data_IF_868972015203
#
_entry.id   IF_868972015203
#
_cell.length_a   1.000
_cell.length_b   1.000
_cell.length_c   1.000
_cell.angle_alpha   90.00
_cell.angle_beta   90.00
_cell.angle_gamma   90.00
#
_symmetry.space_group_name_H-M   'P 1'
#
loop_
_entity.id
_entity.type
_entity.pdbx_description
1 polymer ?
#
# COMPACT_ATOMS: atom_id res chain seq x y z
N UNK A 1 24.81 -25.91 -16.45
CA UNK A 1 25.47 -24.80 -17.35
C UNK A 1 25.24 -23.66 -17.66
N UNK A 2 24.18 -23.63 -18.84
CA UNK A 2 23.42 -22.00 -18.77
C UNK A 2 23.33 -21.32 -17.68
N UNK A 3 22.34 -22.02 -16.88
CA UNK A 3 21.67 -21.25 -15.64
C UNK A 3 23.07 -20.45 -14.66
N UNK A 4 23.80 -21.55 -14.35
CA UNK A 4 24.79 -21.03 -13.78
C UNK A 4 25.90 -19.31 -13.96
N UNK A 5 26.29 -19.96 -15.37
CA UNK A 5 27.01 -19.05 -16.37
C UNK A 5 26.29 -17.64 -16.52
N UNK A 6 24.66 -17.69 -15.87
CA UNK A 6 23.59 -16.68 -16.10
C UNK A 6 24.10 -15.59 -15.25
N UNK A 7 23.67 -16.80 -13.99
CA UNK A 7 23.75 -15.55 -13.27
C UNK A 7 25.15 -15.11 -12.44
N UNK A 8 26.13 -15.65 -12.71
CA UNK A 8 27.83 -15.26 -12.54
C UNK A 8 27.73 -13.71 -13.57
N UNK A 9 27.45 -13.97 -14.97
CA UNK A 9 27.66 -12.87 -15.97
C UNK A 9 26.26 -11.39 -15.23
N UNK A 10 25.55 -12.01 -14.30
CA UNK A 10 24.63 -10.77 -13.59
C UNK A 10 25.46 -10.44 -12.54
N UNK A 11 25.99 -10.92 -11.50
CA UNK A 11 27.19 -10.80 -10.82
C UNK A 11 28.05 -9.77 -10.84
N UNK A 12 28.85 -10.20 -12.50
CA UNK A 12 29.77 -9.50 -12.63
C UNK A 12 29.37 -7.73 -13.86
N UNK A 13 28.38 -7.77 -14.28
CA UNK A 13 28.05 -6.81 -15.15
C UNK A 13 27.28 -6.00 -14.07
N UNK A 14 26.44 -5.90 -13.45
CA UNK A 14 25.86 -4.91 -12.35
C UNK A 14 26.67 -3.92 -12.18
N UNK A 15 27.76 -4.70 -11.04
CA UNK A 15 28.72 -3.37 -10.24
C UNK A 15 29.51 -2.88 -11.23
N UNK A 16 30.15 -3.60 -12.66
CA UNK A 16 30.68 -2.81 -13.53
C UNK A 16 29.35 -1.79 -14.64
N UNK A 17 28.56 -1.90 -14.56
CA UNK A 17 27.85 -0.79 -15.13
C UNK A 17 27.26 0.30 -14.57
N UNK A 18 27.04 -0.22 -13.06
CA UNK A 18 26.79 0.87 -12.52
C UNK A 18 28.21 1.47 -12.19
N UNK A 19 29.23 1.20 -12.21
CA UNK A 19 30.78 1.84 -12.32
C UNK A 19 31.09 3.09 -13.41
N UNK A 20 30.38 2.42 -14.53
CA UNK A 20 30.80 3.12 -15.92
C UNK A 20 29.64 3.93 -15.83
N UNK A 21 28.53 3.84 -15.60
CA UNK A 21 27.43 5.26 -15.14
C UNK A 21 27.99 6.15 -14.43
N UNK A 22 28.26 5.69 -13.07
CA UNK A 22 29.33 6.81 -12.33
C UNK A 22 30.52 7.77 -12.95
N UNK A 23 31.25 7.16 -13.69
CA UNK A 23 32.39 7.99 -14.14
C UNK A 23 32.70 7.71 -15.83
N UNK A 24 32.04 7.40 -16.92
CA UNK A 24 32.40 7.02 -17.83
C UNK A 24 31.41 8.06 -18.79
N UNK A 25 32.33 8.21 -20.29
CA UNK A 25 31.71 9.09 -20.96
C UNK A 25 30.30 8.49 -21.98
N UNK A 26 29.95 9.24 -22.48
CA UNK A 26 28.49 8.77 -23.12
C UNK A 26 28.35 7.49 -23.68
N UNK A 27 29.15 7.14 -24.49
CA UNK A 27 29.72 6.20 -25.13
C UNK A 27 29.14 4.60 -24.42
N UNK A 28 29.90 4.78 -22.80
CA UNK A 28 30.00 3.59 -22.47
C UNK A 28 28.85 3.38 -21.73
N UNK A 29 28.44 4.50 -21.12
CA UNK A 29 26.50 4.60 -20.56
C UNK A 29 25.37 3.95 -21.58
N UNK A 30 25.54 4.05 -23.04
CA UNK A 30 24.73 3.48 -23.95
C UNK A 30 25.30 2.16 -23.88
N UNK A 31 26.59 2.09 -24.15
CA UNK A 31 26.81 0.52 -23.91
C UNK A 31 26.21 -0.85 -22.97
N UNK A 32 26.13 0.00 -21.50
CA UNK A 32 25.62 -0.12 -20.61
C UNK A 32 24.07 -0.98 -20.36
N UNK A 33 23.30 0.23 -20.96
CA UNK A 33 22.09 0.00 -21.07
C UNK A 33 22.05 -0.93 -22.02
N UNK A 34 22.43 -0.86 -23.24
CA UNK A 34 22.01 -1.81 -24.25
C UNK A 34 22.49 -3.18 -23.88
N UNK A 35 22.65 -3.45 -22.97
CA UNK A 35 23.57 -4.59 -22.62
C UNK A 35 22.65 -5.21 -21.24
N UNK A 36 21.95 -4.30 -20.34
CA UNK A 36 21.01 -4.59 -19.79
C UNK A 36 19.98 -5.37 -20.44
N UNK A 37 19.45 -4.21 -21.17
CA UNK A 37 18.52 -4.38 -21.90
C UNK A 37 18.20 -5.64 -22.94
N UNK A 38 19.41 -6.24 -23.33
CA UNK A 38 19.94 -7.47 -23.88
C UNK A 38 19.50 -8.49 -23.05
N UNK A 39 20.27 -8.69 -21.66
CA UNK A 39 20.14 -9.60 -20.26
C UNK A 39 18.76 -9.46 -19.99
N UNK A 40 18.16 -8.71 -20.01
CA UNK A 40 16.46 -8.51 -19.99
C UNK A 40 15.28 -9.76 -20.82
N UNK A 41 15.65 -9.54 -22.22
CA UNK A 41 15.24 -9.89 -23.43
C UNK A 41 15.53 -11.50 -23.36
N UNK A 42 16.82 -11.63 -23.26
CA UNK A 42 17.02 -13.15 -22.86
C UNK A 42 16.86 -14.09 -21.90
N UNK A 43 16.27 -13.33 -20.59
CA UNK A 43 15.25 -13.95 -19.78
C UNK A 43 14.00 -14.31 -20.01
N UNK A 44 13.51 -13.63 -20.84
CA UNK A 44 12.28 -13.67 -20.86
C UNK A 44 12.26 -14.78 -21.77
N UNK A 45 12.79 -14.69 -22.77
CA UNK A 45 12.69 -15.66 -24.04
C UNK A 45 13.30 -17.32 -23.46
N UNK A 46 13.85 -17.23 -22.66
CA UNK A 46 14.10 -18.82 -21.90
C UNK A 46 13.23 -18.85 -20.76
N UNK A 47 12.29 -18.68 -20.55
CA UNK A 47 11.48 -19.22 -19.56
C UNK A 47 10.49 -20.16 -20.52
N UNK A 48 10.77 -21.35 -19.82
CA UNK A 48 10.28 -22.43 -21.00
C UNK A 48 8.50 -22.32 -19.85
N UNK A 49 7.49 -22.45 -21.13
CA UNK A 49 6.32 -22.57 -21.55
C UNK A 49 6.06 -24.29 -20.64
N UNK A 50 5.45 -23.50 -19.30
CA UNK A 50 4.88 -24.92 -18.11
C UNK A 50 4.15 -26.01 -19.07
N UNK A 51 4.20 -27.12 -19.00
CA UNK A 51 3.62 -28.54 -19.60
C UNK A 51 2.10 -28.47 -18.70
N UNK A 52 0.99 -28.05 -19.04
CA UNK A 52 -0.40 -28.44 -18.74
C UNK A 52 -0.15 -29.67 -17.98
N UNK A 53 -0.98 -29.78 -17.02
CA UNK A 53 -1.19 -31.50 -16.06
C UNK A 53 -2.40 -31.62 -17.19
N UNK A 54 -2.78 -33.00 -17.82
CA UNK A 54 -3.49 -33.49 -18.34
C UNK A 54 -4.48 -33.88 -17.40
N UNK A 55 -5.76 -34.28 -18.14
CA UNK A 55 -7.28 -34.70 -17.87
C UNK A 55 -6.92 -35.69 -16.94
N UNK A 56 -7.90 -35.61 -16.00
CA UNK A 56 -8.66 -36.70 -15.45
C UNK A 56 -10.11 -37.00 -15.25
N UNK A 57 -10.74 -37.46 -16.17
CA UNK A 57 -12.35 -37.76 -16.64
C UNK A 57 -13.11 -37.82 -15.21
N UNK A 58 -13.56 -37.32 -14.32
CA UNK A 58 -14.92 -37.88 -13.65
C UNK A 58 -15.69 -37.07 -12.43
N UNK A 59 -17.06 -36.56 -13.24
CA UNK A 59 -18.34 -35.96 -11.84
C UNK A 59 -18.57 -34.24 -12.00
N UNK A 60 -19.15 -33.49 -12.55
CA UNK A 60 -19.27 -32.33 -12.61
C UNK A 60 -19.88 -31.97 -11.25
N UNK A 61 -19.51 -31.59 -9.83
CA UNK A 61 -19.55 -30.65 -9.46
C UNK A 61 -18.98 -28.91 -9.52
N UNK A 62 -20.32 -28.40 -9.95
CA UNK A 62 -19.49 -26.67 -10.58
C UNK A 62 -18.46 -26.28 -9.88
N UNK A 63 -17.80 -25.54 -10.61
CA UNK A 63 -16.49 -25.05 -9.93
C UNK A 63 -17.22 -24.10 -8.98
N UNK A 64 -16.60 -24.07 -7.69
CA UNK A 64 -16.53 -23.10 -6.67
C UNK A 64 -16.40 -21.67 -6.89
N UNK A 65 -17.04 -21.23 -7.29
CA UNK A 65 -16.34 -19.76 -7.86
C UNK A 65 -15.60 -19.20 -6.09
N UNK A 66 -14.46 -19.27 -6.04
CA UNK A 66 -13.03 -18.76 -4.81
C UNK A 66 -14.14 -17.32 -4.97
N UNK A 67 -14.53 -17.30 -3.77
CA UNK A 67 -15.13 -15.80 -2.70
C UNK A 67 -14.00 -14.81 -3.40
N UNK A 68 -14.22 -13.91 -4.34
CA UNK A 68 -13.22 -12.65 -4.25
C UNK A 68 -13.40 -12.26 -2.50
N UNK A 69 -11.61 -12.02 -2.17
CA UNK A 69 -11.84 -11.70 -0.60
C UNK A 69 -12.79 -10.47 -0.43
N UNK A 70 -13.62 -10.84 0.28
CA UNK A 70 -14.83 -9.71 1.07
C UNK A 70 -14.23 -7.89 0.88
N UNK A 71 -14.56 -7.06 0.20
CA UNK A 71 -14.19 -6.12 -0.26
C UNK A 71 -14.97 -5.61 0.73
N UNK A 72 -14.32 -5.18 1.69
CA UNK A 72 -15.15 -4.29 2.79
C UNK A 72 -16.15 -2.93 1.91
N UNK A 73 -17.14 -2.56 2.45
CA UNK A 73 -17.56 -1.49 1.67
C UNK A 73 -16.88 -0.15 1.85
N UNK A 74 -16.48 0.51 0.82
CA UNK A 74 -16.19 1.68 0.64
C UNK A 74 -17.25 2.51 1.54
N UNK A 75 -16.43 3.45 2.44
CA UNK A 75 -17.16 4.52 3.39
C UNK A 75 -16.37 5.41 4.11
N UNK A 76 -16.78 6.56 4.39
CA UNK A 76 -16.51 7.45 4.42
C UNK A 76 -17.05 8.01 6.24
N UNK A 77 -16.62 7.37 6.87
CA UNK A 77 -17.26 7.78 8.65
C UNK A 77 -17.18 8.96 8.99
N UNK A 78 -17.28 9.87 10.12
CA UNK A 78 -17.44 10.83 10.53
C UNK A 78 -17.01 10.37 11.75
N UNK A 79 -15.90 11.13 12.31
CA UNK A 79 -15.54 10.22 13.81
C UNK A 79 -16.49 11.40 14.87
N UNK A 80 -16.89 10.83 15.64
CA UNK A 80 -18.04 10.84 16.30
C UNK A 80 -16.90 11.83 17.84
N UNK A 81 -15.55 11.16 17.98
CA UNK A 81 -14.47 11.64 19.39
C UNK A 81 -13.35 11.26 18.70
N UNK A 82 -12.40 12.39 19.37
CA UNK A 82 -11.24 12.13 19.01
C UNK A 82 -10.22 12.90 20.35
N UNK A 83 -9.78 11.84 20.56
CA UNK A 83 -8.30 11.85 22.00
C UNK A 83 -7.20 11.69 21.43
N UNK A 84 -6.44 13.18 21.74
CA UNK A 84 -4.98 13.08 21.63
C UNK A 84 -4.39 12.98 22.82
N UNK A 85 -3.42 12.24 23.04
CA UNK A 85 -2.52 11.28 24.17
C UNK A 85 -0.96 11.26 23.79
N UNK A 86 -0.62 12.93 24.63
CA UNK A 86 1.20 12.48 24.56
C UNK A 86 1.04 12.47 22.84
N UNK A 87 1.95 11.35 21.72
CA UNK A 87 1.87 11.62 20.30
C UNK A 87 0.92 10.30 19.77
N UNK A 88 -0.40 10.78 20.16
CA UNK A 88 -1.18 9.55 19.82
C UNK A 88 -2.57 10.20 19.42
N UNK A 89 -3.26 10.14 18.34
CA UNK A 89 -4.13 10.37 17.75
C UNK A 89 -4.99 9.35 18.08
N UNK A 90 -6.32 9.12 18.87
CA UNK A 90 -7.04 8.00 19.08
C UNK A 90 -8.68 8.55 17.97
N UNK A 91 -9.11 7.90 17.07
CA UNK A 91 -10.33 8.50 16.65
C UNK A 91 -11.30 7.54 16.60
N UNK A 92 -12.86 7.56 16.87
CA UNK A 92 -13.80 6.56 17.23
C UNK A 92 -14.64 7.38 16.06
N UNK A 93 -15.78 6.52 15.77
CA UNK A 93 -17.07 6.41 14.91
C UNK A 93 -18.19 5.27 15.61
N UNK A 94 -19.08 5.47 15.46
CA UNK A 94 -20.12 4.13 15.32
C UNK A 94 -19.60 3.38 14.21
N UNK A 95 -19.59 1.74 14.75
CA UNK A 95 -19.13 0.63 13.46
C UNK A 95 -20.35 0.62 13.15
N UNK A 96 -20.02 0.34 12.17
CA UNK A 96 -21.08 -0.63 11.18
C UNK A 96 -20.98 -2.20 11.18
N UNK A 97 -22.27 -2.84 10.47
CA UNK A 97 -22.31 -4.39 10.94
C UNK A 97 -21.18 -4.86 9.65
N UNK A 98 -20.84 -4.32 9.01
CA UNK A 98 -19.49 -4.68 7.82
C UNK A 98 -18.35 -3.70 7.52
N UNK A 99 -17.63 -3.58 9.32
CA UNK A 99 -16.68 -2.56 9.37
C UNK A 99 -15.52 -2.97 8.80
N UNK A 100 -14.33 -2.07 8.09
CA UNK A 100 -13.30 -2.74 7.44
C UNK A 100 -12.45 -2.93 8.65
N UNK A 101 -11.38 -4.01 8.79
CA UNK A 101 -10.27 -4.47 9.44
C UNK A 101 -9.48 -3.04 9.38
N UNK A 102 -9.46 -2.05 8.38
CA UNK A 102 -7.83 -1.18 8.38
C UNK A 102 -9.06 0.17 7.64
N UNK A 103 -8.43 1.53 8.48
CA UNK A 103 -9.34 2.50 7.89
C UNK A 103 -8.03 4.00 7.11
N UNK A 104 -8.15 4.26 6.28
CA UNK A 104 -7.52 5.14 5.82
C UNK A 104 -7.88 6.61 6.12
N UNK A 105 -6.47 7.35 7.15
CA UNK A 105 -6.78 8.37 7.46
C UNK A 105 -5.71 8.89 7.30
N UNK A 106 -6.52 10.30 6.76
CA UNK A 106 -6.33 11.51 6.29
C UNK A 106 -6.14 13.00 7.37
N UNK A 107 -4.35 13.20 7.31
CA UNK A 107 -4.38 14.08 8.09
C UNK A 107 -3.67 15.50 7.81
N UNK A 108 -4.23 16.64 8.06
CA UNK A 108 -3.99 18.19 7.66
C UNK A 108 -3.78 18.95 8.83
N UNK A 109 -2.63 19.76 8.77
CA UNK A 109 -2.30 20.50 9.81
C UNK A 109 -2.68 21.70 9.22
N UNK A 110 -2.73 22.97 10.39
CA UNK A 110 -2.91 24.05 9.75
C UNK A 110 -2.62 25.33 10.73
N UNK A 111 -1.40 25.64 11.87
CA UNK A 111 -1.64 26.23 13.10
C UNK A 111 -1.88 25.14 14.60
N UNK A 112 -2.93 25.65 15.04
CA UNK A 112 -3.76 24.72 16.07
C UNK A 112 -4.85 23.79 15.93
N UNK A 113 -4.79 23.65 14.57
CA UNK A 113 -6.68 22.74 13.84
C UNK A 113 -5.79 21.86 13.50
N UNK A 114 -6.15 20.94 13.35
CA UNK A 114 -6.01 18.77 12.88
C UNK A 114 -7.25 18.96 12.44
N UNK A 115 -7.37 19.11 10.55
CA UNK A 115 -8.27 18.49 10.58
C UNK A 115 -8.58 16.81 9.84
N UNK A 116 -9.48 16.05 9.49
CA UNK A 116 -9.32 14.49 9.93
C UNK A 116 -10.07 13.97 8.71
N UNK A 117 -9.56 13.39 7.84
CA UNK A 117 -10.91 12.55 7.47
C UNK A 117 -10.40 11.33 6.99
N UNK A 118 -12.02 10.07 7.36
CA UNK A 118 -11.30 8.47 7.45
C UNK A 118 -11.83 8.18 6.60
N UNK A 119 -11.66 7.67 5.95
CA UNK A 119 -11.73 6.58 4.58
C UNK A 119 -11.37 5.05 4.90
N UNK A 120 -12.59 4.27 4.51
CA UNK A 120 -12.85 3.02 5.01
C UNK A 120 -13.00 2.20 3.28
N UNK A 121 -11.92 1.09 3.09
CA UNK A 121 -12.19 0.38 1.81
C UNK A 121 -11.28 0.97 0.95
N UNK A 122 -10.77 0.55 -0.25
CA UNK A 122 -10.06 0.74 -1.44
C UNK A 122 -10.31 2.39 -1.81
N UNK A 123 -8.69 3.19 -1.65
CA UNK A 123 -8.85 4.48 -2.28
C UNK A 123 -7.67 4.14 -3.27
N UNK A 124 -8.56 4.75 -4.21
CA UNK A 124 -7.57 4.92 -5.55
C UNK A 124 -6.69 6.06 -5.63
N UNK A 125 -5.22 5.94 -6.02
CA UNK A 125 -4.51 7.07 -5.95
C UNK A 125 -3.20 7.31 -5.19
N UNK A 126 -2.59 7.76 -5.34
CA UNK A 126 -1.63 8.52 -4.13
C UNK A 126 -2.18 9.44 -3.58
N UNK A 127 -2.49 9.42 -2.33
CA UNK A 127 -2.87 10.66 -1.70
C UNK A 127 -1.69 10.94 -0.60
N UNK A 128 -0.78 12.32 -0.79
CA UNK A 128 -0.02 12.66 0.35
C UNK A 128 -0.65 12.46 1.32
N UNK A 129 0.15 12.47 2.85
CA UNK A 129 -0.79 12.70 3.92
C UNK A 129 -1.89 11.49 4.38
N UNK A 130 -1.94 10.59 3.84
CA UNK A 130 -2.75 9.18 4.19
C UNK A 130 -1.89 8.06 4.84
N UNK A 131 -2.38 8.00 5.97
CA UNK A 131 -1.77 6.86 6.83
C UNK A 131 -3.09 5.93 6.85
N UNK A 132 -2.42 4.81 6.49
CA UNK A 132 -3.66 2.88 6.87
C UNK A 132 -3.14 2.85 8.22
N UNK A 133 -4.09 2.50 9.45
CA UNK A 133 -4.26 2.40 10.21
C UNK A 133 -5.53 1.25 10.30
N UNK A 134 -4.96 0.17 11.71
CA UNK A 134 -6.09 -0.81 11.82
C UNK A 134 -6.89 -0.47 12.58
N UNK A 135 -8.49 -0.70 12.30
CA UNK A 135 -9.56 -0.71 13.40
C UNK A 135 -9.97 -1.66 14.02
N UNK A 136 -10.69 -0.95 15.31
CA UNK A 136 -10.73 -2.17 16.53
C UNK A 136 -12.14 -1.46 16.83
N UNK A 137 -13.19 -2.57 16.76
CA UNK A 137 -14.58 -2.42 16.88
C UNK A 137 -14.63 -3.53 18.29
N UNK A 138 -15.37 -2.15 19.46
CA UNK A 138 -15.52 -2.49 20.51
C UNK A 138 -16.94 -2.00 20.97
N UNK A 139 -17.88 -2.95 21.41
CA UNK A 139 -19.07 -2.14 21.61
C UNK A 139 -20.16 -1.17 20.73
N UNK A 140 -20.14 -1.31 19.60
CA UNK A 140 -20.61 -1.51 18.66
C UNK A 140 -19.69 0.22 18.13
N UNK A 141 -18.62 0.91 18.07
CA UNK A 141 -17.93 1.82 17.82
C UNK A 141 -16.36 1.02 17.92
N UNK A 142 -16.29 1.42 16.04
CA UNK A 142 -15.04 1.59 15.71
C UNK A 142 -13.68 2.44 16.17
N UNK A 143 -12.83 1.89 16.47
CA UNK A 143 -11.76 3.11 16.64
C UNK A 143 -10.29 2.92 16.24
N UNK A 144 -9.80 3.82 16.22
CA UNK A 144 -8.40 3.89 15.23
C UNK A 144 -7.19 4.54 15.98
N UNK A 145 -6.09 3.73 16.28
CA UNK A 145 -4.98 4.91 16.77
C UNK A 145 -3.77 5.18 15.64
N UNK A 146 -3.56 6.46 16.06
CA UNK A 146 -2.34 7.10 14.86
C UNK A 146 -1.24 7.63 15.70
N UNK A 147 0.07 7.26 15.73
CA UNK A 147 1.11 8.07 16.03
C UNK A 147 0.95 9.53 15.28
N UNK A 148 1.03 10.81 16.01
CA UNK A 148 0.75 12.39 15.74
C UNK A 148 2.20 12.93 16.25
N UNK A 149 2.67 13.59 15.54
CA UNK A 149 3.46 14.95 15.91
C UNK A 149 2.65 16.10 15.76
N UNK A 150 2.11 16.58 17.48
CA UNK A 150 0.90 17.73 17.28
C UNK A 150 1.45 19.18 18.63
N UNK A 151 1.31 20.15 18.46
CA UNK A 151 1.52 20.98 18.82
C UNK A 151 0.79 20.81 20.07
N UNK A 152 0.87 21.25 21.29
CA UNK A 152 -0.14 21.80 22.43
C UNK A 152 -1.24 22.49 21.89
N UNK A 153 -2.60 21.85 22.62
CA UNK A 153 -3.62 22.20 22.75
C UNK A 153 -4.17 22.09 21.20
N UNK A 154 -3.58 21.20 19.95
CA UNK A 154 -4.67 21.06 19.29
C UNK A 154 -6.17 20.72 18.96
N UNK A 155 -6.73 21.48 18.32
CA UNK A 155 -7.92 20.81 17.67
C UNK A 155 -8.08 20.32 16.68
N UNK A 156 -9.27 19.54 17.12
CA UNK A 156 -9.55 18.25 15.87
C UNK A 156 -10.89 18.69 15.04
N UNK A 157 -10.55 18.78 14.15
CA UNK A 157 -11.97 19.07 12.81
C UNK A 157 -12.25 17.89 12.23
N UNK A 158 -13.57 17.83 11.82
CA UNK A 158 -13.54 16.81 10.11
C UNK A 158 -12.98 17.90 10.00
N UNK A 159 -12.34 16.98 8.32
CA UNK A 159 -11.56 17.65 7.54
C UNK A 159 -12.77 17.98 6.42
N UNK A 160 -13.54 17.24 6.62
CA UNK A 160 -15.05 17.69 5.27
C UNK A 160 -16.25 18.55 6.13
N UNK A 161 -16.09 18.88 7.17
CA UNK A 161 -17.40 20.41 7.75
C UNK A 161 -16.47 21.13 8.22
N UNK A 162 -15.83 21.14 9.02
CA UNK A 162 -14.45 22.15 9.48
C UNK A 162 -15.22 21.94 11.03
N UNK A 163 -15.98 21.13 11.09
CA UNK A 163 -17.08 21.01 12.40
C UNK A 163 -15.46 20.24 13.54
N UNK A 164 -15.93 20.88 15.07
CA UNK A 164 -15.05 20.28 15.84
C UNK A 164 -15.63 18.78 16.29
N UNK A 165 -14.14 17.56 16.22
CA UNK A 165 -14.44 16.96 16.50
C UNK A 165 -14.28 16.46 18.39
N UNK A 166 -15.57 16.49 19.20
CA UNK A 166 -15.26 15.94 20.55
C UNK A 166 -14.15 15.79 21.13
N UNK A 167 -13.61 16.18 22.20
CA UNK A 167 -12.19 15.55 23.15
C UNK A 167 -12.81 14.46 24.03
#
# INVERSE_FOLDING_TARGET
MLTTALGAAWLLLAPVALWFLIRGRALARVAAVLGLGLLEAGTIALTPAHPAPTEVVASPVAPAVQPAPAVCAERRPVPSHARIAGSHLTLAWKAASDECDTALVMLRHKGRKLRVWVHEGPLDGHHPGVRTAPVRVTGGQATVRLAVDLPPRTRTLDGRSDEVIPH
#
